data_IF_519859915721
#
_entry.id   IF_519859915721
#
_cell.length_a   1.000
_cell.length_b   1.000
_cell.length_c   1.000
_cell.angle_alpha   90.00
_cell.angle_beta   90.00
_cell.angle_gamma   90.00
#
_symmetry.space_group_name_H-M   'P 1'
#
loop_
_entity.id
_entity.type
_entity.pdbx_description
1 polymer ?
#
# COMPACT_ATOMS: atom_id res chain seq x y z
N UNK A 1 3.69 -4.56 -31.85
CA UNK A 1 4.31 -4.37 -31.25
C UNK A 1 3.21 -4.22 -29.79
N UNK A 2 3.51 -5.24 -28.62
CA UNK A 2 2.49 -5.26 -27.24
C UNK A 2 2.99 -4.00 -26.61
N UNK A 3 2.11 -3.01 -26.06
CA UNK A 3 2.38 -1.83 -25.40
C UNK A 3 2.78 -1.77 -24.34
N UNK A 4 3.58 -0.95 -23.63
CA UNK A 4 3.92 -0.77 -22.10
C UNK A 4 2.54 -1.28 -21.19
N UNK A 5 2.70 -1.87 -20.16
CA UNK A 5 1.84 -2.40 -19.13
C UNK A 5 2.23 -1.59 -17.88
N UNK A 6 1.18 -0.64 -17.16
CA UNK A 6 1.29 0.30 -16.29
C UNK A 6 1.29 -0.71 -15.04
N UNK A 7 1.64 0.21 -13.80
CA UNK A 7 1.14 -0.95 -12.64
C UNK A 7 1.37 -0.28 -11.49
N UNK A 8 1.19 0.40 -10.64
CA UNK A 8 1.35 0.63 -9.25
C UNK A 8 1.72 0.33 -7.86
N UNK A 9 2.79 0.87 -7.51
CA UNK A 9 3.71 0.04 -6.37
C UNK A 9 3.15 0.81 -5.37
N UNK A 10 2.23 0.55 -3.90
CA UNK A 10 2.11 1.18 -2.56
C UNK A 10 2.81 0.56 -2.05
N UNK A 11 3.62 1.68 -1.23
CA UNK A 11 4.56 1.16 -0.14
C UNK A 11 3.91 2.60 1.28
N UNK A 12 4.08 1.84 2.67
CA UNK A 12 4.05 2.99 3.58
C UNK A 12 5.08 2.01 4.54
N UNK A 13 6.17 3.05 4.96
CA UNK A 13 7.14 2.63 5.91
C UNK A 13 6.95 2.20 7.15
N UNK A 14 7.71 1.38 8.46
CA UNK A 14 7.69 1.00 9.54
C UNK A 14 7.41 2.48 10.04
N UNK A 15 8.30 3.45 10.25
CA UNK A 15 8.19 4.67 10.45
C UNK A 15 6.53 6.02 10.04
N UNK A 16 5.74 5.15 9.73
CA UNK A 16 4.50 5.43 9.52
C UNK A 16 4.37 7.29 8.88
N UNK A 17 5.29 7.69 8.20
CA UNK A 17 5.46 9.14 7.80
C UNK A 17 4.99 9.50 6.40
N UNK A 18 4.78 8.85 5.76
CA UNK A 18 4.01 8.57 4.36
C UNK A 18 3.78 7.26 3.84
N UNK A 19 2.72 7.50 3.14
CA UNK A 19 2.57 6.78 1.53
C UNK A 19 3.09 6.86 0.58
N UNK A 20 3.98 6.16 0.22
CA UNK A 20 4.53 6.37 -1.19
C UNK A 20 4.41 5.06 -2.09
N UNK A 21 3.95 6.51 -3.57
CA UNK A 21 3.30 5.80 -4.16
C UNK A 21 3.98 5.66 -6.14
N UNK A 22 4.38 4.60 -6.43
CA UNK A 22 5.05 4.99 -7.96
C UNK A 22 4.22 4.02 -9.02
N UNK A 23 4.38 5.16 -9.67
CA UNK A 23 4.10 4.43 -11.37
C UNK A 23 5.08 3.83 -12.53
N UNK A 24 4.84 2.92 -12.86
CA UNK A 24 5.72 2.13 -13.39
C UNK A 24 5.30 1.88 -14.98
N UNK A 25 5.81 1.39 -15.52
CA UNK A 25 5.76 0.98 -17.11
C UNK A 25 6.85 -0.36 -17.48
N UNK A 26 5.99 -1.25 -17.40
CA UNK A 26 6.84 -2.75 -17.94
C UNK A 26 6.99 -2.96 -19.45
N UNK A 27 8.00 -2.61 -20.18
CA UNK A 27 7.78 -2.77 -21.51
C UNK A 27 8.50 -4.25 -21.71
N UNK A 28 7.60 -4.48 -23.20
CA UNK A 28 7.97 -6.34 -24.13
C UNK A 28 9.63 -6.68 -24.32
N UNK A 29 10.29 -5.88 -23.75
CA UNK A 29 11.48 -5.63 -24.23
C UNK A 29 12.21 -6.33 -22.78
N UNK A 30 11.87 -6.23 -21.58
CA UNK A 30 12.17 -6.31 -20.16
C UNK A 30 12.41 -4.96 -19.92
N UNK A 31 12.50 -3.81 -20.05
CA UNK A 31 13.02 -2.76 -19.51
C UNK A 31 11.48 -2.16 -18.54
N UNK A 32 11.70 -1.48 -17.41
CA UNK A 32 11.23 -0.60 -16.38
C UNK A 32 11.58 0.93 -16.15
N UNK A 33 10.00 1.64 -16.68
CA UNK A 33 10.50 2.67 -16.92
C UNK A 33 9.69 3.07 -15.58
N UNK A 34 10.10 4.15 -15.00
CA UNK A 34 9.25 5.02 -13.59
C UNK A 34 9.08 6.41 -14.46
N UNK A 35 7.63 6.07 -14.35
CA UNK A 35 6.65 7.38 -14.80
C UNK A 35 6.34 8.61 -14.10
N UNK A 36 6.00 8.65 -12.67
CA UNK A 36 5.76 9.34 -11.88
C UNK A 36 5.94 8.65 -10.62
N UNK A 37 6.28 9.73 -9.40
CA UNK A 37 6.21 9.49 -8.31
C UNK A 37 5.08 10.69 -6.95
N UNK A 38 4.20 10.06 -6.41
CA UNK A 38 3.89 10.64 -5.37
C UNK A 38 3.82 10.31 -4.40
N UNK A 39 4.08 11.38 -3.04
CA UNK A 39 4.01 10.77 -0.80
C UNK A 39 3.09 11.88 -0.62
N UNK A 40 1.98 11.09 -0.11
CA UNK A 40 1.34 11.38 1.29
C UNK A 40 1.71 11.22 2.26
N UNK A 41 1.79 12.65 2.97
CA UNK A 41 2.07 12.45 4.89
C UNK A 41 0.97 11.94 5.62
N UNK A 42 1.17 10.78 6.11
CA UNK A 42 0.17 10.48 7.20
C UNK A 42 -0.47 11.49 8.10
N UNK A 43 -1.87 11.81 8.81
CA UNK A 43 -1.81 12.65 9.49
C UNK A 43 -1.48 12.61 10.95
N UNK A 44 -0.82 13.23 11.44
CA UNK A 44 -0.47 13.16 13.40
C UNK A 44 -0.84 12.29 14.07
N UNK A 45 -2.32 12.26 14.20
CA UNK A 45 -2.87 11.43 15.06
C UNK A 45 -3.29 9.97 14.66
N UNK A 46 -3.45 9.89 13.16
CA UNK A 46 -3.22 8.51 12.59
C UNK A 46 -1.67 7.76 12.58
N UNK A 47 -0.76 8.61 12.55
CA UNK A 47 0.85 8.09 12.52
C UNK A 47 0.71 7.59 14.41
N UNK A 48 0.41 8.65 14.92
CA UNK A 48 0.73 8.49 16.59
C UNK A 48 0.00 6.59 17.26
N UNK A 49 -1.39 6.58 16.35
CA UNK A 49 -1.84 5.57 16.72
C UNK A 49 -0.97 4.50 16.09
N UNK A 50 -0.94 4.66 14.80
CA UNK A 50 -0.06 3.32 14.10
C UNK A 50 1.06 2.83 14.87
N UNK A 51 1.87 3.57 15.90
CA UNK A 51 3.29 3.80 16.14
C UNK A 51 3.24 2.85 17.28
N UNK A 52 1.71 3.58 18.32
CA UNK A 52 1.10 2.78 19.42
C UNK A 52 0.61 0.98 19.15
N UNK A 53 0.33 1.07 18.25
CA UNK A 53 0.02 -0.49 17.76
C UNK A 53 0.79 -1.17 17.53
N UNK A 54 2.05 -0.74 17.17
CA UNK A 54 3.63 -1.52 16.38
C UNK A 54 4.01 -1.58 17.96
N UNK A 55 3.64 -1.23 18.94
CA UNK A 55 4.86 -1.21 20.17
C UNK A 55 3.83 -1.54 21.46
N UNK A 56 2.89 -0.97 21.89
CA UNK A 56 1.18 -1.50 22.73
C UNK A 56 0.69 -2.80 22.39
N UNK A 57 1.10 -3.58 23.25
CA UNK A 57 -0.26 -4.78 23.74
C UNK A 57 -1.45 -4.41 24.21
N UNK A 58 -1.90 -3.17 24.55
CA UNK A 58 -3.21 -2.63 25.21
C UNK A 58 -3.89 -2.46 23.57
N UNK A 59 -3.36 -2.20 22.29
CA UNK A 59 -4.30 -1.78 21.69
C UNK A 59 -5.26 -2.64 21.36
N UNK A 60 -6.56 -2.03 21.05
CA UNK A 60 -7.85 -2.62 20.70
C UNK A 60 -7.74 -3.27 18.85
N UNK A 61 -8.47 -4.49 19.15
CA UNK A 61 -8.74 -4.82 17.84
C UNK A 61 -9.92 -4.08 17.17
N UNK A 62 -10.76 -3.46 17.60
CA UNK A 62 -11.08 -2.42 16.83
C UNK A 62 -9.99 -1.13 16.40
N UNK A 63 -9.28 -0.65 16.95
CA UNK A 63 -8.46 0.15 17.00
C UNK A 63 -7.55 -0.06 15.74
N UNK A 64 -7.27 -1.21 15.27
CA UNK A 64 -6.65 -1.64 14.28
C UNK A 64 -7.68 -1.68 12.79
N UNK A 65 -8.81 -2.42 13.44
CA UNK A 65 -9.55 -2.12 11.98
C UNK A 65 -9.78 -0.77 11.44
N UNK A 66 -10.07 0.15 12.70
CA UNK A 66 -10.57 1.64 12.43
C UNK A 66 -9.27 2.14 11.62
N UNK A 67 -7.72 1.83 11.74
CA UNK A 67 -6.79 1.79 11.36
C UNK A 67 -6.38 1.68 9.91
N UNK A 68 -6.98 0.33 9.75
CA UNK A 68 -6.83 -0.31 8.72
C UNK A 68 -7.43 0.19 7.34
N UNK A 69 -8.97 0.52 8.03
CA UNK A 69 -9.75 1.44 7.17
C UNK A 69 -9.43 3.03 6.76
N UNK A 70 -8.82 3.33 7.65
CA UNK A 70 -8.30 5.02 7.79
C UNK A 70 -7.38 4.76 6.23
N UNK A 71 -6.47 4.19 6.44
CA UNK A 71 -5.33 4.08 5.56
C UNK A 71 -5.89 3.54 3.99
N UNK A 72 -6.35 2.77 4.17
CA UNK A 72 -6.82 2.37 2.74
C UNK A 72 -7.33 3.23 1.54
N UNK A 73 -8.29 4.54 2.73
CA UNK A 73 -8.84 5.94 1.98
C UNK A 73 -7.53 6.46 1.99
N UNK A 74 -6.39 7.25 2.72
CA UNK A 74 -5.49 7.52 2.04
C UNK A 74 -4.64 6.92 1.25
N UNK A 75 -4.69 5.74 0.77
CA UNK A 75 -4.30 5.05 -0.63
C UNK A 75 -4.86 5.50 -1.60
N UNK A 76 -6.07 5.64 -1.31
CA UNK A 76 -6.68 5.80 -2.47
C UNK A 76 -6.57 6.98 -2.91
N UNK A 77 -6.31 7.96 -2.39
CA UNK A 77 -6.16 9.13 -2.39
C UNK A 77 -4.91 9.50 -2.97
N UNK A 78 -3.70 8.98 -2.29
CA UNK A 78 -2.44 9.09 -2.84
C UNK A 78 -2.41 8.56 -4.61
N UNK A 79 -3.59 7.60 -4.84
CA UNK A 79 -3.33 6.52 -6.08
C UNK A 79 -3.76 7.71 -7.00
N UNK A 80 -5.06 8.34 -6.59
CA UNK A 80 -5.94 9.39 -7.62
C UNK A 80 -5.12 10.99 -8.19
N UNK A 81 -4.15 10.84 -6.73
CA UNK A 81 -3.23 12.05 -7.35
C UNK A 81 -2.03 11.83 -7.91
N UNK A 82 -1.71 10.45 -8.09
CA UNK A 82 -0.64 9.79 -8.74
C UNK A 82 -0.97 9.56 -10.09
N UNK A 83 -1.94 9.11 -10.09
CA UNK A 83 -2.60 9.41 -11.62
C UNK A 83 -2.66 10.33 -12.25
N UNK A 84 -3.10 11.67 -11.33
CA UNK A 84 -3.85 13.08 -11.89
C UNK A 84 -2.58 13.93 -12.28
N UNK A 85 -1.58 12.95 -11.37
CA UNK A 85 -0.13 14.15 -11.78
C UNK A 85 0.85 13.08 -13.09
N UNK A 86 0.34 12.27 -13.41
CA UNK A 86 0.86 11.06 -14.30
C UNK A 86 0.31 12.14 -15.77
N UNK A 87 -1.25 12.56 -15.80
CA UNK A 87 -2.43 12.55 -16.75
C UNK A 87 -2.66 10.61 -17.28
N UNK A 88 -2.59 9.90 -16.64
CA UNK A 88 -3.00 8.56 -16.90
C UNK A 88 -4.22 7.99 -16.33
N UNK A 89 -5.21 7.44 -17.03
CA UNK A 89 -6.37 7.01 -16.84
C UNK A 89 -6.31 5.68 -15.88
N UNK A 90 -7.22 5.46 -14.49
CA UNK A 90 -6.83 4.44 -13.83
C UNK A 90 -7.15 3.01 -15.01
N UNK A 91 -8.21 2.83 -15.51
CA UNK A 91 -8.25 2.33 -16.59
C UNK A 91 -7.17 1.47 -17.25
N UNK A 92 -6.02 2.07 -17.41
CA UNK A 92 -4.68 1.81 -18.23
C UNK A 92 -4.21 1.40 -17.38
N UNK A 93 -3.75 1.04 -15.81
CA UNK A 93 -3.33 0.57 -15.24
C UNK A 93 -3.80 -0.79 -14.89
N UNK A 94 -2.63 -2.01 -15.06
CA UNK A 94 -3.18 -3.43 -14.43
C UNK A 94 -3.37 -3.65 -13.05
N UNK A 95 -2.70 -3.16 -12.37
CA UNK A 95 -3.16 -3.66 -10.83
C UNK A 95 -1.94 -2.69 -10.10
N UNK A 96 -2.48 -2.32 -9.01
CA UNK A 96 -1.58 -1.77 -7.97
C UNK A 96 -1.53 -2.45 -7.00
N UNK A 97 0.16 -3.09 -6.62
CA UNK A 97 1.07 -3.52 -5.86
C UNK A 97 0.73 -2.68 -4.49
N UNK A 98 -0.06 -3.70 -3.50
CA UNK A 98 0.27 -2.68 -2.02
C UNK A 98 0.76 -3.50 -1.26
N UNK A 99 1.81 -2.93 -0.32
CA UNK A 99 2.58 -3.66 0.70
C UNK A 99 1.65 -3.19 2.19
N UNK A 100 1.10 -2.47 2.15
CA UNK A 100 0.35 -2.25 3.11
C UNK A 100 1.05 -0.99 4.07
N UNK A 101 0.79 -1.01 5.55
CA UNK A 101 1.53 -0.83 6.73
C UNK A 101 1.99 -1.73 7.77
N UNK A 102 2.74 -2.53 8.09
CA UNK A 102 3.47 -3.39 8.91
C UNK A 102 3.11 -3.12 10.53
N UNK A 103 2.24 -3.68 11.13
CA UNK A 103 2.27 -3.56 12.44
C UNK A 103 3.06 -4.58 13.37
N UNK A 104 3.15 -5.90 12.89
CA UNK A 104 3.92 -6.51 13.46
C UNK A 104 4.83 -7.73 13.14
N UNK A 105 6.05 -7.88 13.21
CA UNK A 105 6.58 -8.60 12.25
C UNK A 105 7.59 -9.77 13.08
N UNK A 106 7.00 -11.17 13.31
CA UNK A 106 8.04 -11.69 14.08
C UNK A 106 7.74 -13.69 13.29
N UNK A 107 9.04 -13.49 12.51
CA UNK A 107 9.52 -14.37 11.58
C UNK A 107 9.88 -15.53 12.53
N UNK A 108 10.74 -15.41 13.39
CA UNK A 108 11.37 -15.97 14.32
C UNK A 108 10.47 -16.60 15.78
N UNK A 109 9.22 -16.27 15.26
CA UNK A 109 8.25 -17.04 16.60
C UNK A 109 8.13 -18.39 16.30
N UNK A 110 7.86 -18.96 17.65
CA UNK A 110 7.24 -20.39 17.53
C UNK A 110 6.08 -20.85 16.31
N UNK A 111 5.05 -19.93 15.98
CA UNK A 111 3.93 -19.80 15.23
C UNK A 111 4.39 -18.14 14.14
N UNK A 112 5.79 -18.45 12.95
CA UNK A 112 6.26 -17.10 12.55
C UNK A 112 4.57 -16.81 11.77
N UNK A 113 4.76 -14.90 11.94
CA UNK A 113 3.69 -14.08 10.86
C UNK A 113 4.02 -13.04 11.12
N UNK A 114 3.16 -12.21 9.89
CA UNK A 114 3.35 -10.66 9.87
C UNK A 114 2.17 -10.37 9.18
N UNK A 115 1.87 -8.83 10.16
CA UNK A 115 0.50 -8.40 9.80
C UNK A 115 0.96 -7.08 9.53
N UNK A 116 0.09 -7.01 8.10
CA UNK A 116 0.20 -5.44 7.40
C UNK A 116 -1.27 -5.43 7.33
N UNK A 117 -1.70 -3.80 7.93
CA UNK A 117 -3.04 -3.25 7.29
C UNK A 117 -2.88 -2.20 6.32
N UNK A 118 -4.35 -2.05 5.70
CA UNK A 118 -4.79 -1.02 4.81
C UNK A 118 -5.54 -1.95 3.85
N UNK A 119 -6.64 -1.60 4.21
CA UNK A 119 -8.11 -2.69 3.42
C UNK A 119 -7.77 -2.89 2.12
N UNK A 120 -7.30 -4.12 1.12
CA UNK A 120 -7.08 -3.91 0.11
C UNK A 120 -8.03 -3.86 -0.88
N UNK A 121 -9.35 -4.41 -0.02
CA UNK A 121 -10.60 -4.54 -1.05
C UNK A 121 -11.76 -3.12 -0.72
N UNK A 122 -11.06 -2.25 0.00
CA UNK A 122 -11.75 -0.87 -0.29
C UNK A 122 -11.10 -0.14 -0.95
N UNK A 123 -9.83 -0.12 -1.09
CA UNK A 123 -8.34 0.63 -2.62
C UNK A 123 -8.65 -0.13 -3.75
N UNK A 124 -9.31 -1.28 -4.16
CA UNK A 124 -9.15 -2.10 -5.25
C UNK A 124 -10.79 -0.73 -5.45
N UNK A 125 -11.92 -1.17 -4.56
CA UNK A 125 -13.46 -0.36 -4.74
C UNK A 125 -13.49 1.20 -5.10
N UNK A 126 -12.18 1.68 -4.71
CA UNK A 126 -12.15 3.25 -4.69
C UNK A 126 -11.24 3.47 -5.88
N UNK A 127 -10.39 2.60 -6.06
CA UNK A 127 -9.72 2.81 -7.26
C UNK A 127 -10.14 2.59 -8.60
N UNK A 128 -10.72 1.51 -8.01
CA UNK A 128 -10.92 0.80 -9.94
C UNK A 128 -10.53 -0.03 -9.97
N UNK A 129 -8.92 -0.41 -9.61
CA UNK A 129 -7.82 -0.91 -10.14
C UNK A 129 -7.77 -2.47 -9.58
N UNK A 130 -7.48 -3.14 -10.01
CA UNK A 130 -6.76 -4.63 -9.53
C UNK A 130 -5.40 -4.23 -8.72
N UNK A 131 -5.95 -5.07 -7.04
CA UNK A 131 -5.01 -4.90 -5.99
C UNK A 131 -4.66 -6.20 -6.11
N UNK A 132 -3.32 -6.08 -5.65
CA UNK A 132 -2.69 -7.02 -5.17
C UNK A 132 -1.69 -6.80 -3.62
N UNK A 133 -1.94 -7.73 -2.75
CA UNK A 133 -1.41 -7.12 -1.82
C UNK A 133 -0.98 -8.54 -0.63
N UNK A 134 -0.92 -8.28 0.64
CA UNK A 134 -0.70 -9.36 1.85
C UNK A 134 0.44 -9.89 1.30
N UNK A 135 0.89 -9.74 0.33
CA UNK A 135 2.10 -11.17 0.08
C UNK A 135 3.29 -10.97 1.06
N UNK A 136 3.61 -10.45 1.85
CA UNK A 136 4.14 -10.36 2.66
C UNK A 136 4.40 -11.85 3.98
N UNK A 137 3.09 -12.18 4.16
CA UNK A 137 3.27 -14.15 4.82
C UNK A 137 3.49 -14.77 3.92
N UNK A 138 4.03 -14.53 2.40
CA UNK A 138 4.46 -15.87 1.39
C UNK A 138 5.37 -15.67 2.01
N UNK A 139 6.30 -14.57 2.13
CA UNK A 139 7.93 -14.56 2.26
C UNK A 139 8.24 -15.11 3.85
N UNK A 140 7.22 -15.70 4.65
CA UNK A 140 7.14 -16.31 5.74
C UNK A 140 6.92 -17.49 5.90
N UNK A 141 6.12 -17.98 4.81
CA UNK A 141 5.66 -19.19 4.48
C UNK A 141 6.32 -20.52 4.17
#
# INVERSE_FOLDING_TARGET
MTRPRHFIGLMSGTSADAIDAALVAFHPDGQTQLICTHSLELPASLKSRIIAAQTDADTSIQDVCTQDVELSLLYAATVKDLLKTAGVPASTVEAIGNHGQTLLHAPTAHHPFTLQIGDNHRLAELSRITVVGDFRRRDIA
#
